data_IF_611989450780
#
_entry.id   IF_611989450780
#
_cell.length_a   1.000
_cell.length_b   1.000
_cell.length_c   1.000
_cell.angle_alpha   90.00
_cell.angle_beta   90.00
_cell.angle_gamma   90.00
#
_symmetry.space_group_name_H-M   'P 1'
#
loop_
_entity.id
_entity.type
_entity.pdbx_description
1 polymer ?
#
# COMPACT_ATOMS: atom_id res chain seq x y z
N UNK A 1 -10.80 -15.98 -30.48
CA UNK A 1 -10.93 -14.79 -30.03
C UNK A 1 -10.47 -15.96 -28.29
N UNK A 2 -9.41 -15.60 -27.77
CA UNK A 2 -8.94 -16.54 -26.40
C UNK A 2 -9.14 -15.36 -25.24
N UNK A 3 -10.43 -16.00 -24.47
CA UNK A 3 -11.33 -15.43 -23.67
C UNK A 3 -10.25 -15.84 -22.36
N UNK A 4 -9.84 -14.69 -22.52
CA UNK A 4 -7.86 -14.55 -21.54
C UNK A 4 -8.36 -12.82 -20.57
N UNK A 5 -8.55 -12.67 -19.16
CA UNK A 5 -7.99 -11.19 -18.77
C UNK A 5 -7.18 -11.46 -17.48
N UNK A 6 -6.52 -10.81 -17.59
CA UNK A 6 -5.64 -10.25 -16.51
C UNK A 6 -6.06 -10.16 -14.97
N UNK A 7 -5.76 -10.52 -14.13
CA UNK A 7 -6.12 -10.13 -12.35
C UNK A 7 -4.81 -8.99 -12.51
N UNK A 8 -6.12 -8.40 -11.68
CA UNK A 8 -4.71 -7.12 -10.97
C UNK A 8 -3.65 -7.25 -10.16
N UNK A 9 -4.05 -8.43 -9.85
CA UNK A 9 -2.48 -8.46 -8.93
C UNK A 9 -2.51 -10.37 -8.93
N UNK A 10 -1.40 -10.32 -9.43
CA UNK A 10 -0.69 -11.81 -9.83
C UNK A 10 0.44 -12.90 -9.30
N UNK A 11 0.80 -12.20 -8.48
CA UNK A 11 1.89 -12.25 -7.49
C UNK A 11 1.99 -13.74 -7.14
N UNK A 12 2.47 -14.94 -7.21
CA UNK A 12 2.57 -16.34 -6.68
C UNK A 12 3.08 -16.21 -5.21
N UNK A 13 2.26 -16.98 -4.04
CA UNK A 13 2.24 -17.40 -3.08
C UNK A 13 3.07 -18.60 -3.13
N UNK A 14 3.87 -18.52 -2.27
CA UNK A 14 4.74 -19.97 -1.88
C UNK A 14 4.58 -20.37 -1.08
N UNK A 15 3.53 -21.76 -0.45
CA UNK A 15 3.55 -22.47 0.34
C UNK A 15 4.44 -23.18 1.03
N UNK A 16 5.72 -22.91 0.87
CA UNK A 16 6.95 -23.55 1.20
C UNK A 16 7.22 -22.87 2.48
N UNK A 17 7.60 -23.94 3.82
CA UNK A 17 7.97 -23.17 4.87
C UNK A 17 9.49 -23.31 5.18
N UNK A 18 9.70 -22.17 5.92
CA UNK A 18 11.38 -21.82 6.19
C UNK A 18 11.37 -21.67 7.56
N UNK A 19 12.65 -22.24 8.33
CA UNK A 19 13.44 -22.17 9.87
C UNK A 19 14.36 -21.16 9.62
N UNK A 20 14.26 -20.56 7.99
CA UNK A 20 15.79 -19.55 8.64
C UNK A 20 15.24 -17.87 9.19
N UNK A 21 16.02 -17.45 9.99
CA UNK A 21 16.00 -16.05 10.94
C UNK A 21 15.32 -14.99 10.26
N UNK A 22 14.55 -14.85 10.51
CA UNK A 22 13.56 -13.61 9.77
C UNK A 22 14.11 -12.07 10.07
N UNK A 23 14.85 -12.08 11.02
CA UNK A 23 15.91 -10.96 11.31
C UNK A 23 16.83 -10.91 10.35
N UNK A 24 17.11 -11.81 9.52
CA UNK A 24 17.93 -11.68 8.39
C UNK A 24 17.04 -10.73 7.34
N UNK A 25 15.66 -10.22 7.41
CA UNK A 25 15.35 -10.00 6.38
C UNK A 25 15.42 -8.48 6.36
N UNK A 26 15.64 -7.72 7.66
CA UNK A 26 15.73 -6.45 8.03
C UNK A 26 16.61 -6.33 8.91
N UNK A 27 17.93 -6.15 8.56
CA UNK A 27 19.15 -6.33 9.42
C UNK A 27 19.28 -4.48 10.16
N UNK A 28 18.98 -4.38 11.19
CA UNK A 28 19.73 -3.28 12.24
C UNK A 28 17.97 -2.63 12.50
N UNK A 29 17.18 -3.56 12.89
CA UNK A 29 15.60 -3.36 13.35
C UNK A 29 15.39 -4.44 14.12
N UNK A 30 14.57 -4.14 15.42
CA UNK A 30 13.80 -4.84 16.03
C UNK A 30 12.29 -4.98 15.27
N UNK A 31 11.65 -6.52 15.09
CA UNK A 31 10.52 -6.88 14.33
C UNK A 31 9.62 -7.24 14.74
N UNK A 32 8.69 -6.93 14.88
CA UNK A 32 7.21 -7.30 15.66
C UNK A 32 6.29 -7.76 14.04
N UNK A 33 6.09 -9.06 14.81
CA UNK A 33 5.06 -9.81 13.37
C UNK A 33 3.59 -9.86 14.51
N UNK A 34 2.74 -9.19 13.49
CA UNK A 34 1.23 -8.78 13.63
C UNK A 34 0.55 -9.83 12.31
N UNK A 35 -0.97 -9.44 13.23
CA UNK A 35 -2.00 -10.43 11.91
C UNK A 35 -2.62 -9.38 11.15
N UNK A 36 -2.29 -8.21 10.97
CA UNK A 36 -2.41 -7.64 9.29
C UNK A 36 -1.64 -5.76 9.17
N UNK A 37 -1.55 -5.48 8.46
CA UNK A 37 -0.88 -4.18 8.01
C UNK A 37 -1.55 -3.35 8.95
N UNK A 38 -2.99 -3.25 9.15
CA UNK A 38 -3.86 -2.21 9.68
C UNK A 38 -3.20 -2.62 11.15
N UNK A 39 -2.96 -3.70 11.56
CA UNK A 39 -2.42 -4.07 12.87
C UNK A 39 -0.98 -3.49 13.33
N UNK A 40 -0.53 -3.36 12.16
CA UNK A 40 0.80 -2.77 12.13
C UNK A 40 1.18 -1.45 12.54
N UNK A 41 0.29 -0.44 11.73
CA UNK A 41 0.43 0.72 12.22
C UNK A 41 -0.31 0.87 13.37
N UNK A 42 -1.42 0.43 13.38
CA UNK A 42 -2.10 0.62 14.91
C UNK A 42 -0.89 0.34 15.68
N UNK A 43 -0.22 -0.87 15.66
CA UNK A 43 0.75 -1.07 16.42
C UNK A 43 1.61 -0.07 16.90
N UNK A 44 2.25 0.72 16.42
CA UNK A 44 2.82 2.04 15.97
C UNK A 44 2.70 2.54 16.97
N UNK A 45 1.02 2.99 16.74
CA UNK A 45 0.25 4.05 16.90
C UNK A 45 0.09 4.02 18.47
N UNK A 46 -0.05 2.93 19.56
CA UNK A 46 -0.33 2.43 20.49
C UNK A 46 0.93 2.60 21.35
N UNK A 47 2.54 1.94 19.96
CA UNK A 47 3.51 3.00 21.52
C UNK A 47 3.84 3.82 21.49
N UNK A 48 3.32 4.24 20.57
CA UNK A 48 3.88 6.20 20.51
C UNK A 48 2.71 6.66 21.53
N UNK A 49 1.49 6.30 21.61
CA UNK A 49 0.67 6.73 23.22
C UNK A 49 1.05 6.10 24.30
N UNK A 50 1.64 5.17 24.81
CA UNK A 50 2.10 4.91 25.70
C UNK A 50 3.34 5.63 26.06
N UNK A 51 4.22 6.30 25.03
CA UNK A 51 5.63 6.77 25.37
C UNK A 51 5.41 8.29 25.86
N UNK A 52 4.10 8.78 24.94
CA UNK A 52 3.31 10.08 25.46
C UNK A 52 2.13 10.36 26.29
N UNK A 53 2.32 9.39 27.42
CA UNK A 53 0.82 9.64 28.44
C UNK A 53 0.23 11.04 28.65
N UNK A 54 0.96 11.70 28.07
CA UNK A 54 0.59 13.26 28.33
C UNK A 54 -0.23 13.48 27.84
N UNK A 55 0.06 13.59 26.49
CA UNK A 55 -0.67 13.61 25.77
C UNK A 55 -2.26 13.15 25.90
N UNK A 56 -2.91 13.41 25.98
CA UNK A 56 -4.51 13.47 26.28
C UNK A 56 -5.17 12.75 25.26
N UNK A 57 -5.14 13.73 23.67
CA UNK A 57 -5.93 13.91 22.66
C UNK A 57 -4.61 13.82 21.57
N UNK A 58 -4.21 12.60 20.95
CA UNK A 58 -3.12 12.21 20.37
C UNK A 58 -3.52 12.38 18.87
N UNK A 59 -2.81 13.18 17.83
CA UNK A 59 -3.24 13.67 16.70
C UNK A 59 -1.72 12.65 15.62
N UNK A 60 -2.55 11.92 15.08
CA UNK A 60 -1.40 11.70 13.69
C UNK A 60 -1.96 12.22 12.12
N UNK A 61 -0.85 12.47 11.65
CA UNK A 61 -1.28 12.97 10.38
C UNK A 61 -1.10 11.99 9.09
N UNK A 62 -2.43 11.88 8.39
CA UNK A 62 -2.09 10.75 6.97
C UNK A 62 -2.75 11.29 5.57
N UNK A 63 -2.40 11.42 4.36
CA UNK A 63 -2.65 11.72 3.51
C UNK A 63 -3.87 11.45 3.06
N UNK A 64 -4.75 12.73 2.25
CA UNK A 64 -5.70 12.42 1.51
C UNK A 64 -6.41 11.38 0.65
N UNK A 65 -5.16 11.11 0.23
CA UNK A 65 -5.53 10.03 -0.78
C UNK A 65 -4.46 8.85 0.12
N UNK A 66 -5.69 7.85 0.07
CA UNK A 66 -4.84 6.37 1.08
C UNK A 66 -5.62 5.77 1.24
N UNK A 67 -5.14 4.34 1.58
CA UNK A 67 -6.41 3.02 2.16
C UNK A 67 -7.33 3.86 3.40
N UNK A 68 -8.23 3.32 3.52
CA UNK A 68 -9.11 3.88 4.59
C UNK A 68 -8.35 2.98 5.55
N UNK A 69 -7.59 1.89 5.83
CA UNK A 69 -6.89 1.39 6.63
C UNK A 69 -6.41 1.94 7.85
N UNK A 70 -5.76 3.02 7.10
CA UNK A 70 -4.70 3.94 8.08
C UNK A 70 -5.85 4.52 8.68
N UNK A 71 -6.92 5.33 8.96
CA UNK A 71 -7.83 5.60 9.22
C UNK A 71 -8.55 4.60 10.49
N UNK A 72 -8.35 3.22 10.39
CA UNK A 72 -8.88 2.10 10.92
C UNK A 72 -7.44 2.30 11.75
N UNK A 73 -6.60 2.35 11.65
CA UNK A 73 -5.78 1.96 12.59
C UNK A 73 -5.76 3.06 13.62
N UNK A 74 -5.92 4.51 13.34
CA UNK A 74 -5.40 5.62 13.66
C UNK A 74 -6.30 5.79 14.89
N UNK A 75 -8.10 5.24 14.84
CA UNK A 75 -9.23 5.09 15.56
C UNK A 75 -9.26 4.33 16.56
N UNK A 76 -8.55 3.25 16.24
CA UNK A 76 -8.60 1.62 16.48
C UNK A 76 -7.38 2.33 17.84
N UNK A 77 -6.49 3.12 17.84
CA UNK A 77 -5.71 3.46 19.05
C UNK A 77 -6.00 4.68 19.82
N UNK A 78 -7.17 5.27 19.55
CA UNK A 78 -7.76 6.58 20.20
C UNK A 78 -6.90 7.56 19.37
N UNK A 79 -6.35 8.10 18.56
CA UNK A 79 -5.78 9.18 17.94
C UNK A 79 -7.07 9.57 16.74
N UNK A 80 -6.57 11.03 16.45
CA UNK A 80 -7.31 11.75 16.09
C UNK A 80 -6.90 12.06 14.77
N UNK A 81 -7.51 11.56 13.81
CA UNK A 81 -6.50 11.61 12.34
C UNK A 81 -6.89 13.06 11.83
N UNK A 82 -5.73 14.02 11.76
CA UNK A 82 -5.43 15.07 10.30
C UNK A 82 -5.42 14.70 9.08
N UNK A 83 -6.06 15.32 8.58
CA UNK A 83 -5.98 14.84 6.68
C UNK A 83 -5.17 15.87 6.37
N UNK A 84 -4.06 15.27 5.31
CA UNK A 84 -3.37 16.45 4.48
C UNK A 84 -3.69 16.39 2.67
N UNK A 85 -3.57 17.23 2.32
CA UNK A 85 -3.93 17.04 1.03
C UNK A 85 -2.04 16.31 0.45
N UNK A 86 -2.78 15.90 -0.97
CA UNK A 86 -1.31 15.58 -1.16
C UNK A 86 -0.71 16.76 -2.83
N UNK A 87 0.56 16.67 -3.22
CA UNK A 87 0.58 17.30 -4.54
C UNK A 87 -0.07 17.15 -5.34
N UNK A 88 0.05 18.38 -6.51
CA UNK A 88 -0.87 18.33 -7.46
C UNK A 88 -0.06 17.21 -8.32
N UNK A 89 -0.68 15.95 -8.97
CA UNK A 89 -0.51 15.11 -9.92
C UNK A 89 0.93 14.16 -8.87
N UNK A 90 0.77 13.96 -7.62
CA UNK A 90 1.76 13.05 -6.80
C UNK A 90 1.32 13.08 -5.88
N UNK A 91 1.30 11.97 -5.12
CA UNK A 91 0.82 11.10 -4.42
C UNK A 91 1.15 11.51 -2.71
N UNK A 92 2.27 11.95 -3.35
CA UNK A 92 3.37 12.66 -2.10
C UNK A 92 2.42 13.81 -1.27
N UNK A 93 2.74 14.14 -0.16
CA UNK A 93 2.05 14.89 0.84
C UNK A 93 2.73 16.47 -0.03
N UNK A 94 1.80 17.57 -0.05
CA UNK A 94 1.84 19.11 0.17
C UNK A 94 2.73 19.06 1.52
N UNK A 95 3.79 19.52 1.21
CA UNK A 95 4.91 19.68 2.16
C UNK A 95 4.09 20.90 2.85
N UNK A 96 3.81 22.19 2.40
CA UNK A 96 3.39 22.76 3.52
C UNK A 96 2.24 23.04 4.17
N UNK A 97 1.62 22.53 3.30
CA UNK A 97 0.48 21.78 4.15
C UNK A 97 0.32 20.91 5.43
N UNK A 98 1.37 19.45 5.27
CA UNK A 98 2.37 19.27 6.17
C UNK A 98 2.42 19.71 7.28
N UNK A 99 3.08 20.59 7.11
CA UNK A 99 4.19 21.22 8.00
C UNK A 99 2.65 22.26 9.12
N UNK A 100 1.59 23.03 8.28
CA UNK A 100 1.02 23.38 8.66
C UNK A 100 -0.10 22.93 9.40
N UNK A 101 -0.18 21.45 9.12
CA UNK A 101 -1.04 20.49 10.50
C UNK A 101 -0.34 19.97 11.57
N UNK A 102 1.01 20.03 11.99
CA UNK A 102 1.48 19.58 12.77
C UNK A 102 1.20 20.44 13.94
N UNK A 103 0.82 20.15 15.49
CA UNK A 103 0.41 20.71 16.37
C UNK A 103 1.04 20.03 17.45
N UNK A 104 1.12 20.73 19.02
CA UNK A 104 1.55 20.43 20.14
C UNK A 104 1.08 18.73 20.46
N UNK A 105 0.15 18.41 19.85
CA UNK A 105 -0.52 16.50 20.24
C UNK A 105 -0.06 15.70 18.80
N UNK A 106 0.40 16.17 17.83
CA UNK A 106 0.71 15.20 16.88
C UNK A 106 1.75 14.24 17.11
N UNK A 107 1.40 13.11 17.11
CA UNK A 107 2.41 12.21 17.47
C UNK A 107 3.02 11.30 16.50
N UNK A 108 2.42 11.11 15.35
CA UNK A 108 3.57 10.60 14.10
C UNK A 108 2.62 11.57 12.90
N UNK A 109 3.44 11.13 11.89
CA UNK A 109 3.20 11.40 10.19
C UNK A 109 3.23 10.14 9.84
N UNK A 110 2.09 9.69 9.21
CA UNK A 110 2.70 8.57 8.10
C UNK A 110 2.86 8.64 6.90
N UNK A 111 4.13 8.74 6.58
CA UNK A 111 4.40 8.42 5.21
C UNK A 111 4.74 7.62 3.90
N UNK A 112 3.56 7.45 3.47
CA UNK A 112 3.58 6.18 2.69
C UNK A 112 4.50 5.93 1.13
N UNK A 113 4.73 5.12 0.81
CA UNK A 113 5.89 4.49 -0.04
C UNK A 113 4.69 3.78 -1.24
N UNK A 114 3.72 5.00 -1.62
CA UNK A 114 2.83 4.64 -2.74
C UNK A 114 2.80 4.15 -3.58
N UNK A 115 2.75 2.70 -4.07
CA UNK A 115 2.74 1.75 -5.40
C UNK A 115 4.57 1.16 -5.21
N UNK A 116 4.94 1.61 -5.03
CA UNK A 116 6.61 1.68 -4.83
C UNK A 116 7.44 2.88 -5.28
N UNK A 117 6.67 4.09 -5.19
CA UNK A 117 7.10 5.39 -5.11
C UNK A 117 7.26 5.80 -3.65
N UNK A 118 8.58 5.85 -3.69
CA UNK A 118 8.94 6.72 -2.39
C UNK A 118 8.78 8.03 -2.04
N UNK A 119 8.11 7.76 -0.73
CA UNK A 119 7.57 9.49 -0.16
C UNK A 119 8.63 10.27 -0.04
N UNK A 120 8.68 11.42 0.35
CA UNK A 120 10.28 12.39 0.46
C UNK A 120 10.35 12.47 1.77
N UNK A 121 10.61 11.14 2.31
CA UNK A 121 10.90 10.90 3.91
C UNK A 121 12.25 12.28 4.72
N UNK A 122 13.00 12.10 3.64
CA UNK A 122 14.54 13.02 4.28
C UNK A 122 14.04 14.57 4.68
N UNK A 123 13.36 15.14 3.94
CA UNK A 123 12.18 16.47 3.83
C UNK A 123 11.57 16.67 4.45
N UNK A 124 10.33 15.51 5.23
CA UNK A 124 9.61 15.21 6.52
C UNK A 124 10.46 15.21 7.72
N UNK A 125 11.47 14.36 7.51
CA UNK A 125 12.15 14.39 8.66
C UNK A 125 12.53 15.59 9.18
N UNK A 126 13.60 15.90 8.37
CA UNK A 126 13.74 17.54 8.55
C UNK A 126 12.56 18.82 9.17
N UNK A 127 11.28 18.54 8.89
CA UNK A 127 10.26 18.77 9.12
C UNK A 127 10.16 18.68 10.33
N UNK A 128 9.88 17.82 10.96
CA UNK A 128 9.52 17.03 11.85
C UNK A 128 10.78 17.18 13.29
N UNK A 129 12.00 17.12 13.08
CA UNK A 129 13.08 17.50 13.77
C UNK A 129 12.49 18.51 14.74
N UNK A 130 11.87 19.54 14.37
CA UNK A 130 11.30 20.45 15.24
C UNK A 130 10.43 20.22 16.49
N UNK A 131 9.70 18.96 16.28
CA UNK A 131 8.87 18.32 17.09
C UNK A 131 8.84 17.30 18.02
N UNK A 132 10.31 16.87 18.64
CA UNK A 132 10.59 15.89 19.30
C UNK A 132 9.67 14.94 19.58
N UNK A 133 8.23 14.65 19.66
CA UNK A 133 7.38 13.97 20.17
C UNK A 133 7.10 13.49 19.04
N UNK A 134 7.20 14.04 17.36
CA UNK A 134 6.18 12.93 16.44
C UNK A 134 7.16 12.52 16.02
N UNK A 135 6.97 10.98 15.48
CA UNK A 135 7.63 10.08 15.02
C UNK A 135 7.23 9.70 13.10
N UNK A 136 8.15 9.32 12.43
CA UNK A 136 8.02 9.47 11.14
C UNK A 136 7.89 7.44 10.82
N UNK A 137 6.48 7.42 10.86
CA UNK A 137 5.68 5.86 10.41
C UNK A 137 6.20 5.76 9.40
N UNK A 138 6.70 5.01 8.34
CA UNK A 138 6.42 4.63 7.17
C UNK A 138 6.19 3.51 6.39
N UNK A 139 4.84 3.66 5.64
CA UNK A 139 3.89 2.69 4.69
C UNK A 139 4.69 2.02 4.33
N UNK A 140 4.80 0.91 3.91
CA UNK A 140 5.42 0.03 3.07
C UNK A 140 4.50 -1.12 2.69
N UNK A 141 2.75 -0.60 3.00
CA UNK A 141 2.04 -1.76 2.34
C UNK A 141 2.52 -2.47 1.12
N UNK A 142 2.87 -1.57 -0.02
CA UNK A 142 3.17 -1.49 -1.36
C UNK A 142 3.95 -2.15 -2.08
N UNK A 143 5.24 -2.31 -0.88
CA UNK A 143 7.25 -2.45 -1.63
C UNK A 143 7.55 -3.33 -0.41
N UNK A 144 8.05 -3.90 -0.44
CA UNK A 144 9.20 -4.44 0.07
C UNK A 144 10.84 -4.63 -0.15
N UNK A 145 11.76 -4.13 0.49
CA UNK A 145 12.96 -3.65 0.02
C UNK A 145 13.67 -5.29 -0.23
N UNK A 146 14.50 -4.85 -1.54
CA UNK A 146 15.67 -6.35 -1.95
C UNK A 146 16.84 -5.42 -0.73
N UNK A 147 17.65 -6.36 -0.84
CA UNK A 147 18.57 -6.61 0.56
C UNK A 147 19.19 -5.25 0.35
N UNK A 148 19.66 -4.64 -0.84
CA UNK A 148 20.37 -3.71 -1.09
C UNK A 148 19.92 -2.18 -1.01
N UNK A 149 18.27 -2.68 -0.80
CA UNK A 149 17.63 -1.15 -0.42
C UNK A 149 17.06 -0.88 1.52
N UNK A 150 17.29 -1.84 2.04
CA UNK A 150 16.64 -1.91 3.18
C UNK A 150 17.82 -0.71 4.00
N UNK A 151 18.89 -0.18 3.63
CA UNK A 151 19.21 0.94 4.14
C UNK A 151 18.82 2.58 3.67
N UNK A 152 17.85 2.19 2.89
CA UNK A 152 16.60 3.48 2.40
C UNK A 152 15.79 3.69 3.13
N UNK A 153 15.14 3.02 3.71
CA UNK A 153 14.44 2.65 5.11
C UNK A 153 14.55 3.53 5.94
N UNK A 154 13.58 5.13 6.57
CA UNK A 154 13.74 6.12 6.90
C UNK A 154 12.99 6.05 8.39
N UNK A 155 11.97 5.52 8.77
CA UNK A 155 11.01 5.59 9.42
C UNK A 155 11.52 5.48 10.92
N UNK A 156 10.88 5.69 12.13
CA UNK A 156 11.67 5.07 13.02
C UNK A 156 10.35 4.49 13.40
N UNK A 157 9.49 3.82 12.95
CA UNK A 157 8.78 2.75 12.50
C UNK A 157 8.57 2.34 11.30
N UNK A 158 8.22 1.51 11.06
CA UNK A 158 8.62 0.70 9.07
C UNK A 158 7.72 -0.35 9.19
N UNK A 159 6.54 0.03 8.41
CA UNK A 159 5.34 -0.94 8.29
C UNK A 159 5.48 -1.78 6.99
N UNK A 160 4.95 -3.26 7.08
CA UNK A 160 4.69 -3.79 5.90
C UNK A 160 3.51 -4.50 5.72
N UNK A 161 2.89 -5.08 4.87
CA UNK A 161 1.65 -5.94 4.63
C UNK A 161 1.88 -7.03 4.14
N UNK A 162 0.99 -8.29 4.45
CA UNK A 162 1.19 -9.39 3.77
C UNK A 162 -0.07 -9.76 3.35
N UNK A 163 -1.13 -8.71 3.72
CA UNK A 163 -2.42 -8.94 2.72
C UNK A 163 -2.67 -9.33 1.52
N UNK A 164 -3.73 -9.87 0.96
CA UNK A 164 -4.09 -10.19 -0.27
C UNK A 164 -3.87 -8.78 -1.54
N UNK A 165 -2.44 -9.45 -2.50
CA UNK A 165 -2.75 -7.88 -3.61
C UNK A 165 -1.62 -7.74 -2.92
N UNK A 166 -0.92 -7.56 -1.86
CA UNK A 166 0.56 -6.75 -1.31
C UNK A 166 1.24 -7.26 -2.59
N UNK A 167 2.86 -6.69 -2.09
CA UNK A 167 4.01 -6.61 -2.62
C UNK A 167 4.66 -8.61 -2.27
N UNK A 168 4.15 -8.73 -1.38
CA UNK A 168 4.63 -10.31 -0.32
C UNK A 168 2.99 -10.42 0.24
N UNK A 169 2.76 -11.62 -0.46
CA UNK A 169 1.19 -11.61 0.33
C UNK A 169 1.25 -13.03 0.87
N UNK A 170 1.02 -13.34 1.86
CA UNK A 170 0.29 -14.35 2.95
C UNK A 170 -1.27 -14.47 3.44
N UNK A 171 -1.79 -13.77 2.48
CA UNK A 171 -3.22 -13.59 2.61
C UNK A 171 -3.71 -12.62 4.22
N UNK A 172 -2.79 -12.37 4.81
CA UNK A 172 -2.98 -11.73 5.95
C UNK A 172 -1.42 -11.54 6.77
N UNK A 173 -1.32 -10.89 7.62
CA UNK A 173 -0.13 -10.66 8.52
C UNK A 173 0.75 -9.61 8.38
N UNK A 174 1.15 -8.66 9.10
CA UNK A 174 1.59 -7.49 8.93
C UNK A 174 3.19 -7.89 9.68
N UNK A 175 4.03 -6.46 9.52
CA UNK A 175 5.30 -6.70 10.15
C UNK A 175 5.68 -4.95 10.77
N UNK A 176 6.58 -4.69 11.77
CA UNK A 176 6.81 -3.63 12.50
C UNK A 176 7.92 -3.72 12.46
N UNK A 177 8.92 -3.34 11.27
CA UNK A 177 10.51 -3.20 12.02
C UNK A 177 10.85 -1.79 12.67
N UNK A 178 11.04 -1.55 13.81
CA UNK A 178 11.61 -0.25 14.41
C UNK A 178 12.86 -0.52 14.83
N UNK A 179 13.28 1.15 14.92
CA UNK A 179 15.02 0.97 14.94
C UNK A 179 15.47 1.07 16.41
N UNK A 180 16.41 0.29 16.51
CA UNK A 180 17.18 -0.68 17.35
C UNK A 180 17.67 0.33 19.18
N UNK A 181 17.40 1.57 18.47
CA UNK A 181 17.46 2.85 19.21
C UNK A 181 16.52 2.80 20.13
N UNK A 182 15.08 2.83 19.46
CA UNK A 182 13.79 2.90 19.98
C UNK A 182 13.17 1.70 20.79
N UNK A 183 13.05 1.84 22.23
CA UNK A 183 12.69 0.95 23.17
C UNK A 183 10.66 0.80 23.39
N UNK A 184 10.85 -0.57 22.90
CA UNK A 184 9.04 -0.99 22.55
C UNK A 184 8.65 -1.49 23.76
N UNK A 185 7.13 -0.84 24.18
CA UNK A 185 6.46 -1.10 25.70
C UNK A 185 5.85 -2.38 24.55
N UNK A 186 5.38 -3.27 25.93
CA UNK A 186 4.80 -4.63 25.75
C UNK A 186 3.30 -4.77 25.81
N UNK A 187 2.34 -4.63 25.03
CA UNK A 187 1.53 -4.56 24.47
C UNK A 187 0.65 -5.70 24.79
N UNK A 188 1.27 -6.78 25.76
CA UNK A 188 0.50 -8.19 25.90
C UNK A 188 -0.58 -8.54 24.84
N UNK A 189 -0.37 -8.60 24.17
CA UNK A 189 -0.63 -9.20 22.49
C UNK A 189 -0.98 -10.68 22.60
N UNK A 190 -2.22 -11.38 22.10
CA UNK A 190 -2.36 -12.46 21.82
C UNK A 190 -1.50 -13.03 20.53
N UNK A 191 -1.70 -14.30 20.66
CA UNK A 191 -1.37 -14.82 19.22
C UNK A 191 -2.49 -15.20 18.09
N UNK A 192 -2.77 -14.67 16.88
CA UNK A 192 -3.99 -15.11 15.77
C UNK A 192 -3.47 -16.89 15.48
N UNK A 193 -4.55 -17.23 16.04
CA UNK A 193 -4.98 -18.48 15.11
C UNK A 193 -4.76 -19.04 13.74
N UNK A 194 -3.77 -19.53 13.58
CA UNK A 194 -3.72 -19.93 11.91
C UNK A 194 -4.47 -20.66 11.06
N UNK A 195 -5.38 -20.65 10.13
CA UNK A 195 -6.29 -21.32 9.63
C UNK A 195 -5.58 -22.24 9.10
N UNK A 196 -6.40 -23.49 9.04
CA UNK A 196 -5.93 -25.49 8.60
C UNK A 196 -6.05 -24.55 7.38
N UNK A 197 -7.24 -23.94 6.66
CA UNK A 197 -7.61 -24.44 5.18
C UNK A 197 -6.90 -22.95 4.88
N UNK A 198 -5.75 -22.26 5.29
CA UNK A 198 -5.28 -21.00 4.31
C UNK A 198 -4.69 -22.02 3.04
N UNK A 199 -4.27 -23.42 3.08
CA UNK A 199 -3.59 -23.94 2.05
C UNK A 199 -4.64 -23.89 1.00
N UNK A 200 -5.68 -24.28 1.13
CA UNK A 200 -6.77 -24.36 0.02
C UNK A 200 -7.12 -22.88 -0.23
N UNK A 201 -7.19 -21.81 0.45
CA UNK A 201 -7.49 -20.63 0.06
C UNK A 201 -6.58 -20.20 -0.78
N UNK A 202 -4.82 -20.21 -0.50
CA UNK A 202 -4.20 -20.27 -1.82
C UNK A 202 -3.84 -20.46 -3.01
N UNK A 203 -4.22 -22.21 -3.01
CA UNK A 203 -4.75 -22.96 -4.41
C UNK A 203 -5.19 -22.73 -4.71
N UNK A 204 -6.93 -22.61 -4.22
CA UNK A 204 -8.04 -21.45 -4.76
C UNK A 204 -7.79 -20.10 -5.72
N UNK A 205 -7.28 -19.35 -4.88
CA UNK A 205 -6.46 -18.06 -5.44
C UNK A 205 -6.03 -18.08 -6.31
N UNK A 206 -4.76 -19.02 -6.27
CA UNK A 206 -3.72 -19.08 -7.25
C UNK A 206 -4.61 -19.87 -8.55
N UNK A 207 -6.01 -20.32 -8.86
CA UNK A 207 -6.79 -21.05 -9.65
C UNK A 207 -7.44 -20.03 -10.13
N UNK A 208 -8.40 -19.07 -8.99
CA UNK A 208 -8.88 -18.21 -9.46
C UNK A 208 -8.08 -16.26 -10.10
N UNK A 209 -7.09 -16.60 -9.85
CA UNK A 209 -5.99 -15.93 -10.86
C UNK A 209 -5.43 -15.74 -12.34
N UNK A 210 -5.61 -17.40 -12.46
CA UNK A 210 -5.36 -17.65 -14.08
C UNK A 210 -6.13 -16.70 -15.38
N UNK A 211 -5.87 -16.67 -15.91
CA UNK A 211 -6.17 -15.70 -16.99
C UNK A 211 -7.65 -15.89 -17.54
N UNK A 212 -7.46 -17.17 -18.10
CA UNK A 212 -8.56 -18.09 -18.71
C UNK A 212 -9.77 -17.85 -17.38
N UNK A 213 -9.70 -18.35 -16.07
CA UNK A 213 -10.83 -18.57 -15.00
C UNK A 213 -11.31 -17.26 -14.84
N UNK A 214 -10.22 -16.16 -14.46
CA UNK A 214 -10.19 -15.05 -14.03
C UNK A 214 -11.10 -14.16 -15.36
N UNK A 215 -11.16 -14.08 -16.36
CA UNK A 215 -12.16 -13.86 -17.19
C UNK A 215 -13.79 -14.13 -16.95
N UNK A 216 -14.18 -15.28 -16.41
CA UNK A 216 -15.18 -15.64 -16.13
C UNK A 216 -15.19 -14.57 -14.29
N UNK A 217 -14.54 -14.98 -13.07
CA UNK A 217 -14.22 -14.31 -12.10
C UNK A 217 -14.83 -12.51 -12.26
N UNK A 218 -14.24 -12.13 -13.75
CA UNK A 218 -14.34 -10.85 -13.39
C UNK A 218 -16.21 -10.42 -14.06
N UNK A 219 -16.48 -11.34 -14.34
CA UNK A 219 -18.08 -10.81 -15.09
C UNK A 219 -19.03 -11.03 -13.60
N UNK A 220 -18.21 -11.56 -12.24
CA UNK A 220 -19.57 -11.65 -11.49
C UNK A 220 -19.11 -10.20 -10.64
N UNK A 221 -20.28 -9.20 -11.25
CA UNK A 221 -20.71 -8.02 -10.80
C UNK A 221 -21.06 -8.21 -9.19
N UNK A 222 -21.46 -9.03 -8.66
CA UNK A 222 -22.12 -9.16 -7.14
C UNK A 222 -20.31 -9.29 -6.29
N UNK A 223 -19.23 -9.90 -6.88
CA UNK A 223 -18.30 -9.97 -5.83
C UNK A 223 -17.46 -8.49 -5.52
N UNK A 224 -17.85 -7.80 -6.02
CA UNK A 224 -17.46 -5.81 -6.15
C UNK A 224 -15.94 -6.04 -6.11
N UNK A 225 -15.36 -6.69 -6.72
CA UNK A 225 -14.00 -7.14 -6.94
C UNK A 225 -13.38 -5.66 -6.98
N UNK A 226 -12.27 -5.65 -6.22
CA UNK A 226 -11.53 -3.92 -6.17
C UNK A 226 -12.33 -2.82 -5.50
N UNK A 227 -13.51 -2.95 -4.91
CA UNK A 227 -13.92 -1.67 -3.95
C UNK A 227 -13.53 -1.87 -3.15
N UNK A 228 -13.00 -0.09 -2.49
CA UNK A 228 -12.14 0.73 -1.22
C UNK A 228 -13.54 0.70 -0.52
N UNK A 229 -13.24 -0.24 0.72
CA UNK A 229 -14.42 0.21 1.91
C UNK A 229 -13.81 0.22 3.08
N UNK A 230 -14.26 1.27 3.95
CA UNK A 230 -13.87 1.58 5.75
C UNK A 230 -13.94 0.09 6.17
N UNK A 231 -13.30 -0.39 7.00
CA UNK A 231 -13.49 -1.30 7.98
C UNK A 231 -13.01 -1.09 9.11
N UNK A 232 -13.47 -1.22 10.13
CA UNK A 232 -13.25 -0.70 11.71
C UNK A 232 -12.17 -1.70 12.17
N UNK A 233 -11.17 -1.53 12.25
CA UNK A 233 -10.00 -2.59 13.13
C UNK A 233 -10.58 -3.22 14.45
N UNK A 234 -10.75 -4.59 14.41
CA UNK A 234 -11.11 -4.97 16.16
C UNK A 234 -10.39 -5.58 16.60
N UNK A 235 -8.85 -5.78 16.48
CA UNK A 235 -7.57 -6.41 17.09
C UNK A 235 -6.77 -6.33 16.80
N UNK A 236 -5.50 -6.40 17.74
CA UNK A 236 -4.57 -6.28 17.02
C UNK A 236 -3.71 -7.76 17.91
N UNK A 237 -2.86 -8.67 16.90
CA UNK A 237 -2.67 -9.66 17.78
C UNK A 237 -1.03 -9.85 16.70
N UNK A 238 -0.76 -10.76 17.80
CA UNK A 238 0.78 -11.05 17.05
C UNK A 238 0.60 -12.52 15.63
N UNK A 239 1.64 -12.47 14.75
CA UNK A 239 1.26 -13.52 13.67
C UNK A 239 1.59 -14.71 14.24
N UNK A 240 0.92 -15.90 13.78
CA UNK A 240 0.75 -17.02 14.00
C UNK A 240 2.49 -17.73 13.96
N UNK A 241 2.96 -18.33 14.49
CA UNK A 241 4.35 -19.21 14.11
C UNK A 241 4.32 -19.77 12.78
N UNK A 242 2.99 -20.66 12.77
CA UNK A 242 2.71 -21.00 11.13
C UNK A 242 2.74 -20.29 10.16
N UNK A 243 2.03 -18.64 9.84
CA UNK A 243 2.68 -18.26 9.32
C UNK A 243 4.08 -17.27 8.82
N UNK A 244 4.56 -17.16 10.09
CA UNK A 244 6.09 -16.64 9.93
C UNK A 244 6.91 -17.30 9.56
N UNK A 245 7.15 -18.66 9.36
CA UNK A 245 7.21 -20.00 8.73
C UNK A 245 7.26 -19.55 7.04
N UNK A 246 6.46 -18.89 6.80
CA UNK A 246 5.93 -18.78 5.46
C UNK A 246 6.78 -17.21 4.47
N UNK A 247 6.77 -16.70 5.75
CA UNK A 247 7.12 -15.18 5.59
C UNK A 247 8.95 -15.47 4.34
N UNK A 248 9.92 -16.19 4.87
CA UNK A 248 11.03 -15.99 4.57
C UNK A 248 11.31 -16.61 2.84
N UNK A 249 10.42 -17.07 2.85
CA UNK A 249 10.28 -18.21 1.16
C UNK A 249 9.47 -17.36 0.39
N UNK A 250 8.75 -16.58 0.65
CA UNK A 250 7.87 -15.48 -0.11
C UNK A 250 8.70 -13.91 -0.47
N UNK A 251 9.54 -13.56 0.80
CA UNK A 251 10.20 -12.37 0.34
C UNK A 251 11.32 -12.99 -0.64
N UNK A 252 11.77 -13.73 -0.38
CA UNK A 252 12.95 -14.94 -1.26
C UNK A 252 12.29 -14.35 -2.90
N UNK A 253 11.09 -15.32 -3.15
CA UNK A 253 10.25 -15.50 -4.24
C UNK A 253 9.71 -13.79 -4.29
N UNK A 254 10.04 -12.95 -3.79
CA UNK A 254 9.32 -11.60 -4.16
C UNK A 254 10.73 -10.97 -4.73
N UNK A 255 11.78 -11.21 -4.13
CA UNK A 255 12.92 -10.37 -4.67
C UNK A 255 13.56 -11.11 -6.13
N UNK A 256 13.09 -12.55 -6.24
CA UNK A 256 13.57 -13.12 -7.71
C UNK A 256 12.88 -13.01 -8.57
N UNK A 257 11.68 -12.25 -8.07
CA UNK A 257 10.91 -11.84 -9.83
C UNK A 257 11.36 -11.02 -10.75
N UNK A 258 11.05 -11.06 -12.13
CA UNK A 258 11.47 -10.48 -13.18
C UNK A 258 10.62 -8.95 -12.36
N UNK A 259 11.16 -7.81 -13.07
CA UNK A 259 10.54 -6.34 -12.99
C UNK A 259 10.56 -6.01 -14.66
N UNK A 260 10.44 -7.15 -15.33
CA UNK A 260 10.63 -6.65 -17.47
C UNK A 260 9.68 -5.93 -17.68
N UNK A 261 8.46 -6.40 -17.04
CA UNK A 261 6.88 -5.45 -17.64
C UNK A 261 7.32 -4.37 -16.83
N UNK A 262 7.41 -3.92 -15.79
CA UNK A 262 7.47 -3.04 -15.70
C UNK A 262 8.16 -1.61 -16.33
N UNK A 263 9.77 -2.51 -16.26
CA UNK A 263 10.97 -1.45 -17.39
C UNK A 263 10.02 -1.59 -18.86
N UNK A 264 9.92 -2.71 -19.07
CA UNK A 264 9.15 -2.27 -20.73
C UNK A 264 8.34 -0.83 -21.00
N UNK A 265 6.84 -1.56 -19.94
CA UNK A 265 6.15 0.26 -19.64
C UNK A 265 7.10 1.39 -19.58
N UNK A 266 7.78 1.28 -18.68
CA UNK A 266 8.22 2.50 -18.35
C UNK A 266 9.19 3.18 -19.77
N UNK A 267 9.51 2.71 -20.77
CA UNK A 267 10.59 2.85 -22.01
C UNK A 267 9.33 3.38 -22.83
N UNK A 268 7.83 2.57 -22.76
CA UNK A 268 7.35 2.38 -24.00
C UNK A 268 5.92 3.90 -24.09
N UNK A 269 5.90 4.11 -22.30
CA UNK A 269 4.70 5.38 -22.04
C UNK A 269 5.87 6.54 -21.77
N UNK A 270 6.00 7.47 -23.06
CA UNK A 270 6.79 8.42 -22.58
C UNK A 270 6.00 9.23 -21.03
N UNK A 271 6.86 10.26 -20.20
CA UNK A 271 6.99 10.81 -19.25
C UNK A 271 5.36 11.86 -19.76
N UNK A 272 5.51 12.52 -20.30
CA UNK A 272 4.49 13.41 -21.11
C UNK A 272 3.89 13.01 -22.65
N UNK A 273 2.98 12.52 -22.52
CA UNK A 273 2.30 12.77 -24.19
C UNK A 273 0.96 12.22 -24.17
N UNK A 274 0.30 13.70 -24.96
CA UNK A 274 -1.28 14.12 -25.15
C UNK A 274 -2.05 13.55 -23.87
N UNK A 275 -1.72 14.31 -22.82
CA UNK A 275 -1.89 14.54 -21.74
C UNK A 275 -2.31 13.90 -20.80
N UNK A 276 -1.37 12.63 -20.88
CA UNK A 276 -0.56 11.53 -19.90
C UNK A 276 0.54 12.15 -19.14
N UNK A 277 0.00 11.75 -17.88
CA UNK A 277 1.60 12.45 -16.90
C UNK A 277 1.63 10.95 -16.37
N UNK A 278 2.91 10.49 -16.24
CA UNK A 278 3.63 9.54 -15.24
C UNK A 278 3.89 10.00 -14.50
N UNK A 279 3.20 9.34 -13.42
CA UNK A 279 3.62 9.91 -11.98
C UNK A 279 4.43 9.16 -11.17
N UNK A 280 5.96 9.46 -12.11
CA UNK A 280 7.55 9.19 -11.73
C UNK A 280 8.01 9.84 -11.81
N UNK A 281 8.48 10.40 -10.50
CA UNK A 281 9.97 10.95 -10.42
C UNK A 281 10.65 9.84 -10.68
N UNK A 282 11.75 9.76 -12.23
CA UNK A 282 12.33 8.40 -11.85
C UNK A 282 13.24 8.47 -10.94
N UNK A 283 13.43 9.59 -9.95
CA UNK A 283 14.57 9.41 -8.57
C UNK A 283 14.05 8.86 -7.61
N UNK A 284 12.79 8.64 -7.34
CA UNK A 284 11.99 8.14 -6.31
C UNK A 284 11.38 6.71 -6.55
N UNK A 285 11.55 6.34 -7.63
CA UNK A 285 11.09 4.63 -7.82
C UNK A 285 11.55 3.57 -7.59
N UNK A 286 11.45 3.05 -6.70
CA UNK A 286 11.67 1.32 -6.35
C UNK A 286 11.19 0.76 -7.23
N UNK A 287 10.95 -0.78 -6.90
CA UNK A 287 9.86 -1.70 -7.66
C UNK A 287 8.11 -1.57 -7.10
N UNK A 288 7.96 -1.30 -8.20
CA UNK A 288 6.28 -0.92 -8.53
C UNK A 288 5.59 -2.54 -8.56
N UNK A 289 4.59 -1.98 -7.38
CA UNK A 289 3.63 -3.06 -7.25
C UNK A 289 2.56 -2.83 -8.08
N UNK A 290 2.43 -1.80 -9.16
CA UNK A 290 1.64 -1.73 -10.00
C UNK A 290 2.01 -0.65 -11.22
N UNK A 291 1.95 -0.31 -12.06
CA UNK A 291 2.33 0.61 -13.14
C UNK A 291 1.62 1.88 -12.99
N UNK A 292 1.36 2.97 -12.53
CA UNK A 292 0.61 3.96 -12.46
C UNK A 292 0.91 4.84 -13.73
N UNK A 293 -0.69 5.51 -14.08
CA UNK A 293 -0.61 5.95 -15.19
C UNK A 293 -1.84 7.58 -14.48
N UNK A 294 -1.91 8.92 -14.92
CA UNK A 294 -2.57 9.69 -14.56
C UNK A 294 -2.73 10.22 -15.73
N UNK A 295 -4.21 10.41 -16.19
CA UNK A 295 -5.15 10.45 -17.19
C UNK A 295 -5.21 12.26 -17.18
N UNK A 296 -5.20 13.15 -18.63
CA UNK A 296 -5.38 14.65 -17.99
C UNK A 296 -6.54 14.87 -17.21
N UNK A 297 -7.98 14.06 -17.47
CA UNK A 297 -8.85 14.12 -16.46
C UNK A 297 -9.89 13.20 -16.55
N UNK A 298 -10.86 13.15 -15.47
CA UNK A 298 -11.93 12.25 -15.12
C UNK A 298 -12.69 11.61 -16.49
N UNK A 299 -12.74 12.37 -17.07
CA UNK A 299 -13.84 12.48 -18.40
C UNK A 299 -12.84 11.28 -19.26
N UNK A 300 -11.70 11.64 -20.05
CA UNK A 300 -10.48 10.72 -20.62
C UNK A 300 -11.03 9.15 -19.50
N UNK A 301 -10.63 9.45 -18.35
CA UNK A 301 -10.61 8.11 -17.99
C UNK A 301 -11.92 7.22 -17.83
N UNK A 302 -13.42 8.00 -17.58
CA UNK A 302 -14.41 7.28 -17.87
C UNK A 302 -14.64 6.73 -19.23
N UNK A 303 -14.23 7.36 -20.45
CA UNK A 303 -14.22 6.83 -22.09
C UNK A 303 -13.34 6.20 -21.73
N UNK A 304 -11.85 5.80 -21.59
CA UNK A 304 -11.09 5.30 -21.46
C UNK A 304 -11.31 3.36 -20.92
N UNK A 305 -12.04 3.53 -19.75
CA UNK A 305 -12.59 2.18 -19.20
C UNK A 305 -13.78 1.66 -19.89
N UNK A 306 -14.24 2.87 -20.18
CA UNK A 306 -15.50 2.01 -21.99
C UNK A 306 -15.25 1.53 -22.81
N UNK A 307 -14.16 1.52 -23.14
CA UNK A 307 -13.47 1.01 -24.36
C UNK A 307 -13.19 -0.67 -24.86
N UNK A 308 -13.67 -1.40 -25.23
CA UNK A 308 -13.46 -2.93 -25.37
C UNK A 308 -11.90 -3.32 -25.26
N UNK A 309 -12.18 -4.02 -24.65
CA UNK A 309 -10.96 -4.95 -24.07
C UNK A 309 -10.22 -4.55 -22.85
N UNK A 310 -10.68 -3.28 -22.50
CA UNK A 310 -9.73 -2.70 -21.30
C UNK A 310 -9.86 -3.67 -19.89
N UNK A 311 -11.27 -4.37 -19.63
CA UNK A 311 -11.37 -5.68 -18.77
C UNK A 311 -10.15 -7.02 -18.72
N UNK A 312 -9.93 -6.87 -20.35
CA UNK A 312 -8.68 -8.47 -19.76
C UNK A 312 -7.60 -7.50 -19.80
N UNK A 313 -7.16 -6.34 -19.58
CA UNK A 313 -5.39 -5.96 -19.55
C UNK A 313 -5.27 -5.82 -17.68
N UNK A 314 -6.10 -6.59 -16.90
CA UNK A 314 -6.19 -6.17 -15.47
C UNK A 314 -5.73 -4.99 -15.34
N UNK A 315 -6.83 -3.78 -15.70
CA UNK A 315 -5.92 -2.31 -15.28
C UNK A 315 -7.77 -2.04 -14.03
N UNK A 316 -6.84 -1.26 -13.29
CA UNK A 316 -7.52 -1.48 -11.54
C UNK A 316 -7.36 0.17 -11.57
N UNK A 317 -7.98 1.05 -11.29
CA UNK A 317 -8.34 2.01 -10.03
C UNK A 317 -7.47 2.61 -8.58
N UNK A 318 -6.90 1.34 -8.36
CA UNK A 318 -6.68 1.32 -7.34
C UNK A 318 -7.13 1.73 -6.25
N UNK A 319 -7.77 2.97 -5.51
CA UNK A 319 -8.55 3.45 -5.01
C UNK A 319 -8.97 4.46 -6.03
N UNK A 320 -10.19 4.16 -6.48
CA UNK A 320 -11.05 5.17 -7.32
C UNK A 320 -11.75 6.51 -6.56
N UNK A 321 -11.20 6.48 -5.19
CA UNK A 321 -11.58 7.95 -4.56
C UNK A 321 -10.58 8.18 -3.58
N UNK A 322 -10.28 10.00 -3.04
CA UNK A 322 -10.03 9.81 -1.94
C UNK A 322 -10.55 9.84 -0.86
N UNK A 323 -10.14 10.02 0.05
CA UNK A 323 -10.13 9.23 1.60
C UNK A 323 -11.50 9.82 2.04
N UNK A 324 -12.05 10.87 1.99
CA UNK A 324 -13.55 11.12 2.81
C UNK A 324 -14.71 11.03 1.73
N UNK A 325 -14.55 10.48 0.66
CA UNK A 325 -15.52 9.84 0.13
C UNK A 325 -15.65 7.99 -0.47
N UNK A 326 -14.25 7.73 0.24
CA UNK A 326 -14.58 6.16 0.64
C UNK A 326 -15.80 5.65 1.46
N UNK A 327 -16.68 4.59 1.04
CA UNK A 327 -18.10 4.47 1.85
C UNK A 327 -17.39 3.81 3.13
N UNK A 328 -18.44 4.72 4.00
CA UNK A 328 -17.92 4.00 5.69
C UNK A 328 -17.38 5.53 6.05
N UNK A 329 -16.25 5.85 5.76
CA UNK A 329 -15.52 7.10 6.62
C UNK A 329 -16.46 8.39 6.13
N UNK A 330 -16.90 8.42 5.34
CA UNK A 330 -18.65 9.80 5.80
C UNK A 330 -19.10 9.32 6.54
N UNK A 331 -19.38 8.27 7.74
CA UNK A 331 -20.02 8.02 9.15
C UNK A 331 -19.16 8.52 10.01
N UNK A 332 -17.66 8.81 9.74
CA UNK A 332 -16.75 9.27 10.39
C UNK A 332 -16.84 10.63 11.18
N UNK A 333 -16.67 10.69 12.61
CA UNK A 333 -16.88 12.32 12.95
C UNK A 333 -15.71 12.64 12.93
N UNK A 334 -14.76 13.45 11.62
CA UNK A 334 -13.56 13.63 11.44
C UNK A 334 -13.78 14.80 10.53
N UNK A 335 -13.01 15.68 10.90
CA UNK A 335 -12.35 17.52 10.14
C UNK A 335 -12.24 16.51 8.73
N UNK A 336 -12.95 16.82 7.74
CA UNK A 336 -11.90 17.03 6.37
C UNK A 336 -12.07 18.13 5.31
N UNK A 337 -10.69 18.71 5.78
CA UNK A 337 -10.38 19.91 5.12
C UNK A 337 -10.11 19.82 3.49
N UNK A 338 -10.29 20.93 2.65
CA UNK A 338 -10.43 20.47 1.18
C UNK A 338 -9.08 19.79 0.95
N UNK A 339 -9.49 18.75 0.02
CA UNK A 339 -8.33 17.99 -0.52
C UNK A 339 -8.72 17.91 -2.53
N UNK A 340 -8.74 18.88 -2.93
CA UNK A 340 -8.32 19.24 -3.97
C UNK A 340 -7.95 18.33 -5.24
N UNK A 341 -6.13 18.45 -4.74
CA UNK A 341 -5.74 17.10 -5.37
C UNK A 341 -5.57 15.87 -5.16
N UNK A 342 -6.23 15.52 -4.48
CA UNK A 342 -6.53 14.41 -3.16
C UNK A 342 -7.50 13.98 -4.50
N UNK A 343 -8.61 14.38 -4.48
CA UNK A 343 -9.85 14.45 -5.60
C UNK A 343 -9.42 14.33 -6.91
N UNK A 344 -8.87 15.25 -7.16
CA UNK A 344 -8.13 15.32 -9.12
C UNK A 344 -7.59 13.69 -8.80
N UNK A 345 -6.21 13.62 -8.14
CA UNK A 345 -5.62 12.38 -8.45
C UNK A 345 -6.15 11.27 -8.26
N UNK A 346 -7.22 10.88 -7.92
CA UNK A 346 -8.27 9.53 -7.52
C UNK A 346 -9.04 9.11 -8.60
N UNK A 347 -9.82 10.70 -9.12
CA UNK A 347 -10.41 10.55 -10.38
C UNK A 347 -9.55 10.50 -11.62
N UNK A 348 -8.59 10.23 -11.64
CA UNK A 348 -7.86 10.38 -12.93
C UNK A 348 -6.61 8.90 -12.99
N UNK A 349 -6.55 8.49 -12.22
CA UNK A 349 -5.15 7.26 -11.70
C UNK A 349 -6.17 6.05 -12.71
N UNK A 350 -5.15 5.36 -13.04
CA UNK A 350 -5.40 4.18 -13.94
C UNK A 350 -4.01 3.20 -13.63
N UNK A 351 -3.88 2.17 -13.09
CA UNK A 351 -2.78 1.33 -12.87
C UNK A 351 -2.92 0.43 -14.08
N UNK A 352 -1.73 -0.34 -14.59
CA UNK A 352 -1.48 -1.36 -14.95
C UNK A 352 -0.52 -2.58 -13.98
N UNK A 353 -1.43 -3.88 -14.27
CA UNK A 353 -0.43 -4.94 -14.10
C UNK A 353 1.17 -4.91 -14.23
N UNK A 354 2.14 -5.39 -13.18
CA UNK A 354 3.51 -5.74 -13.46
C UNK A 354 3.54 -7.28 -12.90
N UNK A 355 2.60 -7.99 -12.38
CA UNK A 355 3.29 -9.41 -12.29
C UNK A 355 3.57 -10.79 -13.33
N UNK A 356 4.18 -11.37 -13.59
CA UNK A 356 5.00 -12.05 -14.25
C UNK A 356 3.98 -12.99 -15.08
N UNK A 357 2.26 -12.83 -15.17
CA UNK A 357 1.70 -12.98 -16.27
C UNK A 357 1.65 -12.35 -17.50
N UNK A 358 1.76 -11.30 -17.25
CA UNK A 358 1.90 -10.16 -18.30
C UNK A 358 2.82 -9.98 -19.05
N UNK A 359 2.21 -10.33 -20.43
CA UNK A 359 3.35 -10.76 -21.70
C UNK A 359 3.53 -9.40 -22.65
N UNK A 360 4.13 -9.75 -23.80
CA UNK A 360 4.78 -8.49 -24.31
C UNK A 360 3.37 -8.05 -25.10
N UNK A 361 2.42 -9.03 -25.62
CA UNK A 361 1.23 -8.76 -26.13
C UNK A 361 0.08 -7.47 -25.34
N UNK A 362 0.12 -8.13 -23.64
CA UNK A 362 -0.32 -7.50 -23.11
C UNK A 362 0.10 -5.89 -23.24
N UNK A 363 1.52 -5.84 -23.02
CA UNK A 363 2.29 -4.41 -22.98
C UNK A 363 1.79 -3.49 -24.11
N UNK A 364 2.03 -4.53 -25.51
CA UNK A 364 1.67 -3.44 -26.74
C UNK A 364 0.54 -2.50 -25.97
N UNK A 365 -0.69 -3.81 -25.71
CA UNK A 365 -2.19 -3.23 -26.08
C UNK A 365 -2.50 -2.02 -25.14
N UNK A 366 -1.50 -2.24 -23.93
CA UNK A 366 -1.91 -1.52 -22.68
C UNK A 366 -1.18 0.29 -23.33
N UNK A 367 0.13 0.18 -23.93
CA UNK A 367 0.48 0.94 -24.81
C UNK A 367 -0.50 2.04 -25.46
N UNK A 368 -0.88 1.38 -26.17
CA UNK A 368 -1.74 1.63 -27.05
C UNK A 368 -2.90 1.82 -26.52
N UNK A 369 -3.41 1.57 -25.71
CA UNK A 369 -4.49 2.33 -24.61
C UNK A 369 -4.53 3.51 -24.50
N UNK A 370 -3.43 4.09 -23.80
CA UNK A 370 -3.32 5.40 -23.36
C UNK A 370 -2.75 6.21 -24.53
N UNK A 371 -2.17 5.67 -25.42
CA UNK A 371 -1.59 6.48 -26.88
C UNK A 371 -2.63 6.91 -27.56
N UNK A 372 -3.78 6.68 -27.38
CA UNK A 372 -5.31 7.35 -28.47
C UNK A 372 -5.80 7.81 -27.36
#
# INVERSE_FOLDING_TARGET
MILQSLPPTGNPISSKRSNEPLDALLPGYQLVWVNSGTAALAFCLEQLKHRHPEVTQPEVIIPGYCCPDLLSAAIFAGFTPKIVDICENDPSYDLPKLQSAITANTLAVIAINFLGIAERLSEIREMIEFWPKVALLEDNAQWFPDANEVDELEGDYVTFSFGRGKAVSLLGGGLVAVKEDIELFDLQLDTEAFSSIWFLKVRLLSLLTRPLVYYWVGKLSFLNLGATVYHPLQTISLMSPDRMRLVFANVTRYRSLSRDAERQLSSLIPPEQNGLKLILASERRRRLLRFPVLLSDSDCRSELLTRSHVETLGLSRLYDKSLPMVQGVKNLTIEMPPLPNAYSFASRLITFPTHQRVKTDHLSRMVTLVSQ
#
